data_IF_632616957907
#
_entry.id   IF_632616957907
#
_cell.length_a   1.000
_cell.length_b   1.000
_cell.length_c   1.000
_cell.angle_alpha   90.00
_cell.angle_beta   90.00
_cell.angle_gamma   90.00
#
_symmetry.space_group_name_H-M   'P 1'
#
loop_
_entity.id
_entity.type
_entity.pdbx_description
1 polymer ?
#
# COMPACT_ATOMS: atom_id res chain seq x y z
N UNK A 1 1.91 -0.99 11.98
CA UNK A 1 1.96 -0.86 11.11
C UNK A 1 1.19 -0.92 9.63
N UNK A 2 0.95 -2.53 9.79
CA UNK A 2 -0.27 -3.37 9.02
C UNK A 2 -1.60 -2.75 9.07
N UNK A 3 -2.18 -1.80 10.05
CA UNK A 3 -3.10 -0.99 10.10
C UNK A 3 -3.32 0.07 9.32
N UNK A 4 -1.69 0.72 9.33
CA UNK A 4 -1.91 2.06 8.46
C UNK A 4 -2.14 1.78 7.39
N UNK A 5 -1.72 0.81 6.53
CA UNK A 5 -2.07 0.23 5.17
C UNK A 5 -3.36 -0.35 4.64
N UNK A 6 -4.17 -0.69 6.27
CA UNK A 6 -5.34 -1.09 5.81
C UNK A 6 -6.56 -0.34 6.12
N UNK A 7 -5.53 1.00 6.97
CA UNK A 7 -7.08 1.95 7.19
C UNK A 7 -7.17 3.33 5.95
N UNK A 8 -5.73 3.18 5.24
CA UNK A 8 -5.60 4.69 4.32
C UNK A 8 -5.44 3.53 2.77
N UNK A 9 -6.21 3.76 2.02
CA UNK A 9 -5.90 2.89 0.31
C UNK A 9 -5.32 3.93 -0.43
N UNK A 10 -4.02 4.98 0.08
CA UNK A 10 -3.13 5.85 -0.50
C UNK A 10 -2.10 4.84 -1.62
N UNK A 11 -1.68 5.93 -2.92
CA UNK A 11 -0.99 5.44 -4.00
C UNK A 11 0.43 5.73 -3.25
N UNK A 12 1.24 4.62 -2.63
CA UNK A 12 2.60 5.08 -2.29
C UNK A 12 3.84 4.40 -3.37
N UNK A 13 4.67 5.57 -3.89
CA UNK A 13 5.69 5.32 -4.37
C UNK A 13 6.61 4.87 -4.22
N UNK A 14 7.44 4.16 -4.88
CA UNK A 14 8.52 2.87 -4.54
C UNK A 14 9.76 3.68 -4.05
N UNK A 15 9.43 4.84 -3.71
CA UNK A 15 11.23 5.69 -3.34
C UNK A 15 10.12 5.65 -1.58
N UNK A 16 8.94 5.67 -0.89
CA UNK A 16 8.82 5.63 0.11
C UNK A 16 9.12 4.47 0.52
N UNK A 17 8.61 3.42 0.12
CA UNK A 17 9.22 1.78 0.55
C UNK A 17 10.75 1.70 0.28
N UNK A 18 11.88 2.47 -0.44
CA UNK A 18 12.64 2.37 -0.50
C UNK A 18 13.08 3.29 1.19
N UNK A 19 13.07 3.96 1.20
CA UNK A 19 13.45 4.89 2.65
C UNK A 19 12.98 4.46 4.15
N UNK A 20 11.93 3.89 3.99
CA UNK A 20 11.28 2.78 4.85
C UNK A 20 12.41 1.74 5.34
N UNK A 21 12.97 1.43 4.13
CA UNK A 21 13.81 -0.04 4.30
C UNK A 21 15.29 0.43 4.62
N UNK A 22 15.60 1.84 4.15
CA UNK A 22 16.99 2.12 4.86
C UNK A 22 16.81 2.97 6.25
N UNK A 23 15.64 3.22 6.86
CA UNK A 23 15.34 3.80 8.16
C UNK A 23 15.45 2.31 9.10
N UNK A 24 14.55 0.88 8.23
CA UNK A 24 14.61 0.09 8.88
C UNK A 24 16.18 -0.55 9.24
N UNK A 25 16.91 -0.53 7.87
CA UNK A 25 18.44 -1.33 8.07
C UNK A 25 18.97 -0.47 8.58
N UNK A 26 19.01 1.02 8.68
CA UNK A 26 19.61 1.53 9.69
C UNK A 26 19.82 1.56 11.04
N UNK A 27 18.17 1.35 11.25
CA UNK A 27 17.67 0.87 13.17
C UNK A 27 18.65 -0.90 13.11
N UNK A 28 17.95 -1.59 12.23
CA UNK A 28 18.44 -2.92 12.51
C UNK A 28 20.50 -2.93 12.71
N UNK A 29 21.21 -2.52 12.03
CA UNK A 29 22.28 -2.18 12.08
C UNK A 29 23.05 -1.09 12.84
N UNK A 30 22.32 -0.46 13.36
CA UNK A 30 22.91 1.08 14.17
C UNK A 30 23.81 1.92 13.70
N UNK A 31 23.18 2.12 12.16
CA UNK A 31 24.04 2.92 11.31
C UNK A 31 25.64 2.07 10.91
N UNK A 32 25.78 0.74 10.91
CA UNK A 32 26.56 0.47 10.88
C UNK A 32 26.21 -0.35 9.26
N UNK A 33 27.94 -1.17 8.68
CA UNK A 33 27.73 -1.95 7.26
C UNK A 33 26.53 -3.27 7.81
N UNK A 34 25.85 -3.10 6.82
CA UNK A 34 24.65 -4.56 6.76
C UNK A 34 25.51 -5.49 6.27
N UNK A 35 25.49 -6.65 7.64
CA UNK A 35 25.98 -7.69 7.15
C UNK A 35 25.35 -9.23 6.45
N UNK A 36 24.11 -9.14 6.37
CA UNK A 36 23.09 -9.93 5.83
C UNK A 36 22.57 -9.22 4.73
N UNK A 37 22.30 -9.19 3.50
CA UNK A 37 20.90 -8.94 2.50
C UNK A 37 19.92 -8.51 2.83
N UNK A 38 19.31 -7.76 2.73
CA UNK A 38 17.87 -7.44 3.07
C UNK A 38 16.81 -8.70 2.76
N UNK A 39 17.00 -9.65 1.27
CA UNK A 39 16.68 -10.78 1.34
C UNK A 39 16.18 -11.54 2.07
N UNK A 40 17.62 -11.77 2.63
CA UNK A 40 17.87 -12.94 3.10
C UNK A 40 16.83 -12.87 5.02
N UNK A 41 17.04 -11.55 5.15
CA UNK A 41 16.48 -11.22 6.30
C UNK A 41 14.93 -11.26 5.91
N UNK A 42 14.43 -10.82 4.95
CA UNK A 42 13.07 -11.05 4.78
C UNK A 42 12.22 -12.40 4.32
N UNK A 43 13.20 -13.45 4.04
CA UNK A 43 12.74 -14.64 4.13
C UNK A 43 12.50 -15.68 5.05
N UNK A 44 11.38 -16.26 4.49
CA UNK A 44 10.61 -17.36 6.08
C UNK A 44 11.99 -18.11 6.78
N UNK A 45 11.78 -18.21 8.39
CA UNK A 45 12.43 -18.93 9.08
C UNK A 45 13.11 -20.23 8.30
N UNK A 46 11.78 -20.66 7.84
CA UNK A 46 12.23 -22.32 7.27
C UNK A 46 13.21 -22.61 6.05
N UNK A 47 13.36 -21.23 5.69
CA UNK A 47 14.46 -21.08 4.28
C UNK A 47 15.93 -20.57 4.61
N UNK A 48 16.01 -20.37 6.18
CA UNK A 48 17.42 -19.99 6.80
C UNK A 48 16.91 -17.76 6.64
N UNK A 49 15.74 -17.56 6.74
CA UNK A 49 15.71 -16.34 6.59
C UNK A 49 15.21 -15.80 7.97
N UNK A 50 15.04 -14.67 8.44
CA UNK A 50 14.95 -13.96 9.71
C UNK A 50 13.29 -13.47 9.89
N UNK A 51 12.59 -13.57 8.67
CA UNK A 51 10.85 -13.38 8.54
C UNK A 51 10.95 -11.69 8.54
N UNK A 52 11.66 -10.79 8.60
CA UNK A 52 11.26 -9.62 8.57
C UNK A 52 10.24 -9.23 7.67
N UNK A 53 9.54 -8.62 8.00
CA UNK A 53 8.28 -8.28 7.11
C UNK A 53 8.59 -7.13 5.55
N UNK A 54 8.56 -7.91 4.75
CA UNK A 54 8.63 -7.08 2.90
C UNK A 54 7.44 -5.72 3.09
N UNK A 55 7.76 -4.89 3.26
CA UNK A 55 6.85 -3.56 3.40
C UNK A 55 5.72 -3.63 2.10
N UNK A 56 6.48 -3.64 1.26
CA UNK A 56 5.79 -3.62 -0.02
C UNK A 56 4.84 -4.42 -0.14
N UNK A 57 5.48 -6.00 -0.29
CA UNK A 57 4.53 -7.00 -0.09
C UNK A 57 2.79 -7.01 0.69
N UNK A 58 3.50 -6.10 2.07
CA UNK A 58 2.30 -6.04 2.95
C UNK A 58 1.07 -4.85 2.57
N UNK A 59 1.78 -3.97 1.89
CA UNK A 59 0.87 -2.79 1.21
C UNK A 59 -0.19 -3.39 -0.32
N UNK A 60 0.47 -4.66 -0.62
CA UNK A 60 -0.09 -4.74 -1.86
C UNK A 60 -1.28 -5.92 -1.31
N UNK A 61 -0.92 -6.30 -0.27
CA UNK A 61 -1.75 -7.28 0.21
C UNK A 61 -3.18 -6.60 1.10
N UNK A 62 -2.79 -5.72 1.42
CA UNK A 62 -3.69 -4.82 2.34
C UNK A 62 -4.82 -4.26 1.18
N UNK A 63 -3.90 -3.38 0.63
CA UNK A 63 -4.47 -3.01 -1.32
C UNK A 63 -5.68 -3.90 -1.79
N UNK A 64 -4.84 -5.65 -1.95
CA UNK A 64 -6.38 -6.58 -1.92
C UNK A 64 -7.67 -7.16 -1.16
N UNK A 65 -7.00 -6.83 0.10
CA UNK A 65 -7.92 -6.64 1.30
C UNK A 65 -9.34 -5.77 0.75
N UNK A 66 -8.60 -4.83 0.41
CA UNK A 66 -9.33 -3.10 0.26
C UNK A 66 -10.54 -3.94 -0.96
N UNK A 67 -9.83 -4.14 -1.93
CA UNK A 67 -10.75 -4.65 -3.32
C UNK A 67 -11.25 -5.76 -3.33
N UNK A 68 -11.06 -6.55 -2.64
CA UNK A 68 -12.03 -7.55 -2.21
C UNK A 68 -13.45 -7.38 -1.09
N UNK A 69 -13.17 -6.56 -0.32
CA UNK A 69 -13.91 -5.36 0.39
C UNK A 69 -14.81 -4.75 -0.54
N UNK A 70 -14.72 -4.14 -1.51
CA UNK A 70 -15.06 -2.99 -2.59
C UNK A 70 -15.90 -3.96 -3.68
N UNK A 71 -15.76 -4.88 -4.34
CA UNK A 71 -16.10 -5.87 -5.02
C UNK A 71 -17.60 -6.35 -4.40
N UNK A 72 -17.44 -7.16 -3.31
CA UNK A 72 -18.28 -7.56 -2.21
C UNK A 72 -19.59 -6.63 -1.82
N UNK A 73 -19.47 -5.16 -2.07
CA UNK A 73 -20.09 -3.96 -1.92
C UNK A 73 -21.19 -4.70 -0.48
N UNK A 74 -20.72 -5.80 0.47
CA UNK A 74 -21.51 -5.85 1.88
C UNK A 74 -21.37 -5.11 2.77
N UNK A 75 -20.28 -4.13 3.18
CA UNK A 75 -20.48 -3.09 4.31
C UNK A 75 -20.65 -1.48 3.50
N UNK A 76 -22.09 -1.86 3.57
CA UNK A 76 -22.40 -0.38 2.88
C UNK A 76 -22.73 0.97 3.92
N UNK A 77 -22.04 0.84 5.49
CA UNK A 77 -21.89 1.84 6.08
C UNK A 77 -20.09 2.23 5.61
N UNK A 78 -19.14 1.31 5.71
CA UNK A 78 -17.88 2.03 5.19
C UNK A 78 -18.02 2.48 4.02
N UNK A 79 -18.49 1.99 2.80
CA UNK A 79 -18.76 2.37 1.77
C UNK A 79 -19.31 3.93 1.33
N UNK A 80 -20.43 3.87 2.60
CA UNK A 80 -20.45 5.76 2.32
C UNK A 80 -19.99 6.17 3.28
N UNK A 81 -18.92 6.42 4.22
CA UNK A 81 -18.12 6.66 4.30
C UNK A 81 -16.86 7.89 3.90
N UNK A 82 -16.53 6.02 2.90
CA UNK A 82 -15.72 6.42 1.69
C UNK A 82 -15.97 7.09 0.57
N UNK A 83 -17.45 7.56 0.14
CA UNK A 83 -17.65 8.43 -0.75
C UNK A 83 -17.94 7.07 -2.15
N UNK A 84 -18.12 6.20 -2.30
CA UNK A 84 -18.52 4.93 -3.15
C UNK A 84 -18.30 5.51 -4.43
N UNK A 85 -19.46 5.77 -4.08
CA UNK A 85 -20.43 7.14 -5.14
C UNK A 85 -19.71 8.03 -5.83
N UNK A 86 -18.94 8.57 -5.21
CA UNK A 86 -18.46 10.13 -5.43
C UNK A 86 -16.90 9.66 -6.07
N UNK A 87 -16.97 10.64 -7.05
CA UNK A 87 -15.36 10.69 -8.52
C UNK A 87 -14.08 10.51 -7.22
N UNK A 88 -14.35 11.23 -6.42
CA UNK A 88 -13.23 11.70 -5.45
C UNK A 88 -14.11 11.16 -3.42
N UNK A 89 -13.35 9.90 -3.38
CA UNK A 89 -13.34 9.65 -1.79
C UNK A 89 -12.56 10.53 -1.25
N UNK A 90 -12.87 10.64 -0.05
CA UNK A 90 -11.85 11.92 1.18
C UNK A 90 -10.50 11.57 1.29
N UNK A 91 -9.87 10.03 0.68
CA UNK A 91 -8.83 9.78 0.92
C UNK A 91 -8.14 10.37 -0.55
N UNK A 92 -8.57 10.95 -1.45
CA UNK A 92 -7.73 11.75 -2.04
C UNK A 92 -7.18 12.81 -1.94
N UNK A 93 -8.00 13.79 -1.03
CA UNK A 93 -7.40 14.79 -0.36
C UNK A 93 -5.84 14.67 0.22
N UNK A 94 -5.83 13.67 0.37
CA UNK A 94 -4.60 12.92 1.15
C UNK A 94 -3.21 13.59 0.81
N UNK A 95 -3.49 12.54 -0.98
CA UNK A 95 -2.56 12.67 -1.67
C UNK A 95 -2.43 13.27 -3.16
N UNK A 96 -3.49 13.64 -3.60
CA UNK A 96 -3.59 14.34 -4.80
C UNK A 96 -4.08 15.83 -4.67
N UNK A 97 -2.72 16.86 -5.00
CA UNK A 97 -2.44 18.03 -4.97
C UNK A 97 -2.44 19.03 -6.08
N UNK A 98 -3.00 18.30 -6.79
CA UNK A 98 -2.74 18.85 -8.69
C UNK A 98 -4.16 19.12 -9.11
N UNK A 99 -4.44 19.91 -10.18
CA UNK A 99 -5.24 20.08 -11.08
C UNK A 99 -5.53 19.58 -12.34
N UNK A 100 -6.81 18.95 -12.29
CA UNK A 100 -7.27 17.82 -13.04
C UNK A 100 -7.18 17.92 -14.52
N UNK A 101 -6.96 16.83 -14.97
CA UNK A 101 -7.55 16.14 -16.78
C UNK A 101 -8.40 14.85 -16.65
N UNK A 102 -9.81 15.18 -16.85
CA UNK A 102 -10.39 14.32 -16.36
C UNK A 102 -11.19 13.51 -17.69
N UNK A 103 -11.28 12.21 -17.83
CA UNK A 103 -11.92 11.29 -18.80
C UNK A 103 -13.00 10.08 -17.26
N UNK A 104 -13.88 9.87 -17.96
CA UNK A 104 -14.99 9.24 -17.38
C UNK A 104 -14.68 8.49 -16.28
N UNK A 105 -14.19 7.28 -16.98
CA UNK A 105 -14.24 5.90 -16.49
C UNK A 105 -12.97 5.83 -15.64
N UNK A 106 -11.82 6.81 -15.71
CA UNK A 106 -10.68 6.30 -14.88
C UNK A 106 -10.61 7.12 -13.29
N UNK A 107 -12.13 7.85 -12.89
CA UNK A 107 -12.25 8.87 -11.74
C UNK A 107 -11.62 8.20 -10.35
N UNK A 108 -12.51 7.06 -10.30
CA UNK A 108 -12.40 6.90 -9.03
C UNK A 108 -10.62 6.64 -8.62
N UNK A 109 -10.40 7.31 -7.60
CA UNK A 109 -8.36 7.25 -7.68
C UNK A 109 -7.81 5.95 -6.72
N UNK A 110 -8.98 5.51 -6.09
CA UNK A 110 -8.81 4.08 -5.13
C UNK A 110 -8.82 3.19 -6.33
N UNK A 111 -9.74 3.26 -7.10
CA UNK A 111 -10.03 2.28 -8.36
C UNK A 111 -8.83 2.14 -9.50
N UNK A 112 -8.22 3.20 -9.69
CA UNK A 112 -7.34 3.18 -10.91
C UNK A 112 -5.96 2.21 -9.89
N UNK A 113 -5.98 2.93 -8.52
CA UNK A 113 -5.01 2.14 -7.57
C UNK A 113 -4.93 0.83 -7.37
N UNK A 114 -5.98 0.68 -7.47
CA UNK A 114 -6.57 -1.05 -7.43
C UNK A 114 -6.19 -1.77 -8.30
N UNK A 115 -6.45 -1.19 -9.59
CA UNK A 115 -6.37 -1.47 -10.84
C UNK A 115 -4.71 -1.94 -11.30
N UNK A 116 -3.68 -0.75 -10.71
CA UNK A 116 -2.60 -0.25 -10.99
C UNK A 116 -2.16 -1.75 -10.60
N UNK A 117 -2.09 -1.93 -9.05
CA UNK A 117 -1.54 -2.77 -8.16
C UNK A 117 -1.54 -3.89 -8.87
N UNK A 118 -3.05 -4.64 -8.80
CA UNK A 118 -3.38 -5.94 -9.65
C UNK A 118 -2.70 -6.23 -10.98
N UNK A 119 -2.23 -4.94 -12.03
CA UNK A 119 -1.70 -5.49 -13.05
C UNK A 119 0.06 -5.59 -12.44
N UNK A 120 0.27 -5.45 -12.05
CA UNK A 120 1.93 -5.59 -10.88
C UNK A 120 1.90 -6.51 -10.37
N UNK A 121 1.11 -7.14 -9.76
CA UNK A 121 0.90 -8.75 -9.21
C UNK A 121 1.02 -9.97 -10.28
#
# INVERSE_FOLDING_TARGET
VLYLFQTIPVKLKKTFFNNLNKMTATFIWQNKKPRIKMKLLQDIKSRGGFGLPNRELYYSAAILVWLKNWINLKNKRILAIEGHSLQRGWHAFLWDTGPSKQQYFHRHLIRDLLINNWIKV
#
